data_IF_540428857146
#
_entry.id   IF_540428857146
#
_cell.length_a   1.000
_cell.length_b   1.000
_cell.length_c   1.000
_cell.angle_alpha   90.00
_cell.angle_beta   90.00
_cell.angle_gamma   90.00
#
_symmetry.space_group_name_H-M   'P 1'
#
loop_
_entity.id
_entity.type
_entity.pdbx_description
1 polymer ?
#
# COMPACT_ATOMS: atom_id res chain seq x y z
N UNK A 1 -9.53 14.57 26.20
CA UNK A 1 -9.87 13.73 24.76
C UNK A 1 -9.13 12.39 24.60
N UNK A 2 -10.04 11.46 24.37
CA UNK A 2 -10.21 10.39 24.75
C UNK A 2 -9.54 9.67 23.08
N UNK A 3 -8.42 8.67 22.60
CA UNK A 3 -7.58 8.42 21.54
C UNK A 3 -9.15 7.83 20.46
N UNK A 4 -10.40 7.99 20.62
CA UNK A 4 -11.20 7.32 19.68
C UNK A 4 -11.81 8.17 18.86
N UNK A 5 -11.53 9.74 18.56
CA UNK A 5 -11.70 10.31 17.61
C UNK A 5 -10.88 10.69 16.54
N UNK A 6 -9.64 10.41 15.95
CA UNK A 6 -9.22 10.13 14.47
C UNK A 6 -10.12 9.41 14.02
N UNK A 7 -11.45 10.33 13.50
CA UNK A 7 -12.11 9.79 12.28
C UNK A 7 -11.40 10.42 11.19
N UNK A 8 -10.60 9.17 10.75
CA UNK A 8 -10.29 9.51 9.27
C UNK A 8 -11.53 9.25 8.53
N UNK A 9 -12.09 10.18 7.82
CA UNK A 9 -13.28 10.72 6.95
C UNK A 9 -13.10 9.69 5.95
N UNK A 10 -13.51 8.16 6.00
CA UNK A 10 -13.31 7.12 5.57
C UNK A 10 -14.10 7.57 3.65
N UNK A 11 -12.95 7.73 2.89
CA UNK A 11 -13.67 8.47 1.67
C UNK A 11 -14.18 6.43 0.82
N UNK A 12 -13.80 5.66 1.36
CA UNK A 12 -14.15 4.29 0.59
C UNK A 12 -14.04 3.24 1.03
N UNK A 13 -14.63 2.39 1.31
CA UNK A 13 -13.86 0.70 1.62
C UNK A 13 -14.36 -0.08 0.35
N UNK A 14 -13.22 -0.83 0.15
CA UNK A 14 -13.31 -1.71 -0.83
C UNK A 14 -12.63 -3.05 -0.41
N UNK A 15 -14.11 -3.48 -0.65
CA UNK A 15 -13.61 -5.28 -0.52
C UNK A 15 -13.66 -5.84 -1.85
N UNK A 16 -12.68 -7.17 -1.84
CA UNK A 16 -12.69 -7.41 -3.15
C UNK A 16 -12.21 -9.03 -3.15
N UNK A 17 -11.87 -10.09 -3.72
CA UNK A 17 -11.75 -11.67 -3.67
C UNK A 17 -11.14 -11.29 -4.89
N UNK A 18 -9.58 -11.34 -4.76
CA UNK A 18 -8.86 -11.22 -5.60
C UNK A 18 -7.29 -12.04 -5.30
N UNK A 19 -6.49 -11.96 -6.59
CA UNK A 19 -5.03 -13.02 -6.01
C UNK A 19 -4.20 -12.26 -5.84
N UNK A 20 -3.43 -12.23 -5.06
CA UNK A 20 -2.59 -11.33 -4.12
C UNK A 20 -1.18 -11.44 -5.46
N UNK A 21 -1.18 -12.33 -6.20
CA UNK A 21 0.12 -11.65 -7.04
C UNK A 21 0.40 -11.02 -8.10
N UNK A 22 -0.15 -10.33 -8.41
CA UNK A 22 -0.69 -9.01 -9.04
C UNK A 22 -1.50 -7.98 -8.70
N UNK A 23 -1.04 -6.49 -9.25
CA UNK A 23 -1.62 -5.43 -9.17
C UNK A 23 -2.58 -5.05 -9.68
N UNK A 24 -3.10 -5.88 -10.97
CA UNK A 24 -3.81 -5.38 -11.58
C UNK A 24 -5.18 -5.80 -11.48
N UNK A 25 -6.10 -5.47 -10.01
CA UNK A 25 -7.06 -5.53 -9.64
C UNK A 25 -8.06 -4.21 -9.61
N UNK A 26 -9.41 -4.67 -9.30
CA UNK A 26 -10.07 -3.88 -9.73
C UNK A 26 -9.92 -2.54 -8.36
N UNK A 27 -9.65 -3.11 -7.12
CA UNK A 27 -9.60 -2.42 -6.06
C UNK A 27 -8.06 -1.73 -5.95
N UNK A 28 -6.99 -2.10 -6.72
CA UNK A 28 -6.12 -1.52 -6.69
C UNK A 28 -5.91 -0.10 -7.70
N UNK A 29 -6.75 -0.26 -8.83
CA UNK A 29 -7.05 0.14 -9.72
C UNK A 29 -7.82 1.74 -9.66
N UNK A 30 -9.09 1.23 -8.41
CA UNK A 30 -9.74 2.31 -8.01
C UNK A 30 -8.93 3.56 -6.76
N UNK A 31 -8.07 2.22 -6.25
CA UNK A 31 -6.81 3.19 -5.37
C UNK A 31 -6.37 4.33 -6.09
N UNK A 32 -5.78 4.07 -7.21
CA UNK A 32 -4.78 4.53 -8.51
C UNK A 32 -6.05 5.62 -8.75
N UNK A 33 -6.96 5.56 -9.30
CA UNK A 33 -8.19 6.43 -9.88
C UNK A 33 -8.24 7.38 -8.63
N UNK A 34 -8.53 7.17 -7.48
CA UNK A 34 -8.85 8.03 -6.21
C UNK A 34 -7.91 9.20 -5.63
N UNK A 35 -6.33 8.38 -5.94
CA UNK A 35 -5.25 9.20 -5.83
C UNK A 35 -4.75 10.01 -6.68
N UNK A 36 -4.92 9.57 -8.00
CA UNK A 36 -4.93 10.52 -9.45
C UNK A 36 -6.02 11.69 -9.09
N UNK A 37 -7.08 11.54 -8.65
CA UNK A 37 -8.24 12.91 -8.32
C UNK A 37 -8.08 13.54 -7.60
N UNK A 38 -6.73 12.96 -6.58
CA UNK A 38 -6.81 13.63 -4.73
C UNK A 38 -7.99 13.69 -4.30
N UNK A 39 -8.45 12.15 -4.11
CA UNK A 39 -9.82 12.34 -3.45
C UNK A 39 -9.18 11.67 -2.05
N UNK A 40 -8.08 11.20 -1.99
CA UNK A 40 -7.67 10.28 -0.60
C UNK A 40 -5.87 10.67 -0.57
N UNK A 41 -5.52 10.66 0.81
CA UNK A 41 -4.06 10.81 1.32
C UNK A 41 -3.68 10.00 1.82
N UNK A 42 -4.52 9.06 2.12
CA UNK A 42 -3.88 7.66 2.67
C UNK A 42 -5.12 6.34 2.28
N UNK A 43 -4.33 5.32 2.40
CA UNK A 43 -4.98 3.77 1.93
C UNK A 43 -4.57 2.92 3.27
N UNK A 44 -5.78 2.36 4.25
CA UNK A 44 -5.32 1.50 4.87
C UNK A 44 -5.52 0.34 4.80
N UNK A 45 -5.21 -0.44 5.02
CA UNK A 45 -5.59 -1.83 4.74
C UNK A 45 -5.05 -2.73 6.38
N UNK A 46 -5.17 -4.06 6.49
CA UNK A 46 -5.42 -5.17 7.74
C UNK A 46 -3.99 -5.45 7.86
N UNK A 47 -3.34 -5.45 6.98
CA UNK A 47 -2.05 -5.62 6.64
C UNK A 47 -1.47 -6.26 5.09
N UNK A 48 -0.14 -5.47 5.36
CA UNK A 48 0.75 -4.72 3.83
C UNK A 48 0.33 -5.97 2.73
N UNK A 49 -0.35 -7.53 2.88
CA UNK A 49 -0.09 -8.58 2.07
C UNK A 49 -1.78 -8.16 1.22
N UNK A 50 -2.32 -7.27 1.88
CA UNK A 50 -3.68 -6.63 0.66
C UNK A 50 -3.40 -5.81 0.05
N UNK A 51 -2.43 -5.37 -0.02
CA UNK A 51 -2.25 -4.62 -1.27
C UNK A 51 -1.53 -5.58 -2.59
N UNK A 52 -0.22 -6.67 -1.83
CA UNK A 52 0.26 -7.65 -2.89
C UNK A 52 0.33 -8.30 -1.98
N UNK A 53 0.97 -9.66 -2.40
CA UNK A 53 2.14 -10.94 -1.46
C UNK A 53 3.39 -10.57 -1.82
N UNK A 54 4.32 -10.01 -3.28
CA UNK A 54 5.33 -9.54 -3.66
C UNK A 54 5.70 -8.10 -3.03
N UNK A 55 6.87 -8.51 -2.46
CA UNK A 55 7.44 -7.02 -1.75
C UNK A 55 7.69 -6.31 -2.60
N UNK A 56 8.26 -6.53 -3.73
CA UNK A 56 8.08 -5.34 -5.32
C UNK A 56 6.77 -4.91 -5.46
N UNK A 57 6.27 -5.64 -5.54
CA UNK A 57 5.06 -5.15 -5.99
C UNK A 57 4.35 -3.80 -5.27
N UNK A 58 4.31 -4.41 -4.01
CA UNK A 58 3.64 -3.32 -2.22
C UNK A 58 5.09 -1.93 -2.70
N UNK A 59 6.28 -2.08 -3.16
CA UNK A 59 6.74 -1.27 -3.29
C UNK A 59 6.88 -0.20 -4.27
N UNK A 60 6.75 -0.99 -5.39
CA UNK A 60 5.96 -0.74 -6.75
C UNK A 60 4.88 1.18 -6.26
N UNK A 61 3.54 -0.18 -5.64
CA UNK A 61 2.52 0.60 -5.40
C UNK A 61 2.59 1.71 -5.00
N UNK A 62 3.63 1.43 -3.65
CA UNK A 62 3.99 2.92 -2.83
C UNK A 62 4.30 3.92 -3.43
N UNK A 63 5.90 3.57 -4.30
CA UNK A 63 6.01 4.73 -4.85
C UNK A 63 5.05 5.22 -5.73
N UNK A 64 4.40 4.62 -6.61
CA UNK A 64 3.18 5.54 -6.97
C UNK A 64 2.43 6.18 -6.81
N UNK A 65 2.05 6.05 -5.17
CA UNK A 65 1.11 6.59 -4.71
C UNK A 65 1.68 7.64 -3.75
N UNK A 66 3.18 7.24 -3.10
CA UNK A 66 3.73 8.41 -3.00
C UNK A 66 4.24 9.74 -3.68
N UNK A 67 3.57 9.40 -4.88
CA UNK A 67 4.00 10.59 -5.50
C UNK A 67 2.97 11.54 -6.25
N UNK A 68 1.64 10.60 -5.67
CA UNK A 68 0.24 11.79 -5.43
C UNK A 68 0.11 12.02 -4.04
N UNK A 69 1.38 11.77 -3.64
CA UNK A 69 1.17 12.26 -1.65
C UNK A 69 0.06 11.37 -0.81
N UNK A 70 -0.22 9.84 -1.14
CA UNK A 70 -1.01 9.03 -0.76
C UNK A 70 0.08 8.01 0.27
N UNK A 71 -0.23 8.17 1.18
CA UNK A 71 0.39 6.91 1.97
C UNK A 71 -0.54 5.76 1.83
N UNK A 72 0.75 4.58 2.27
CA UNK A 72 0.08 2.87 2.74
C UNK A 72 0.28 3.04 4.17
N UNK A 73 -0.59 2.72 4.73
CA UNK A 73 -0.54 2.22 6.13
C UNK A 73 -1.29 1.02 6.68
N UNK A 74 -1.18 0.54 7.65
CA UNK A 74 -1.42 -0.77 8.04
C UNK A 74 -1.22 -0.50 10.16
N UNK A 75 -2.91 -1.13 10.15
CA UNK A 75 -2.71 -0.78 12.12
C UNK A 75 -1.67 -1.45 12.92
N UNK A 76 -1.24 -2.11 12.46
CA UNK A 76 0.26 -2.95 12.93
C UNK A 76 1.45 -2.36 12.52
N UNK A 77 1.72 -1.14 11.90
CA UNK A 77 2.49 -0.30 11.45
C UNK A 77 2.85 -0.42 9.92
N UNK A 78 4.26 0.00 9.76
CA UNK A 78 4.71 0.13 8.19
C UNK A 78 5.62 -0.55 8.23
N UNK A 79 5.59 -2.01 7.08
CA UNK A 79 7.15 -2.76 6.97
C UNK A 79 7.53 -2.26 6.23
N UNK A 80 7.18 -1.46 4.68
CA UNK A 80 7.70 -1.19 3.76
C UNK A 80 9.70 -0.67 4.15
N UNK A 81 10.01 -0.21 5.10
CA UNK A 81 11.59 -0.56 5.68
C UNK A 81 12.40 -1.46 5.30
N UNK A 82 11.72 -2.66 6.25
CA UNK A 82 12.13 -4.14 5.97
C UNK A 82 11.99 -4.78 4.69
N UNK A 83 10.80 -4.32 4.11
CA UNK A 83 10.82 -4.45 2.57
C UNK A 83 12.05 -3.72 1.32
N UNK A 84 12.37 -2.72 1.90
CA UNK A 84 13.36 -2.08 1.25
C UNK A 84 14.92 -2.50 1.57
N UNK A 85 15.32 -3.19 2.52
CA UNK A 85 16.27 -3.86 2.90
C UNK A 85 16.19 -4.99 2.23
N UNK A 86 15.13 -5.80 2.27
CA UNK A 86 15.03 -7.21 1.53
C UNK A 86 15.70 -7.11 0.53
N UNK A 87 14.54 -6.29 -0.82
CA UNK A 87 15.65 -6.28 -1.84
C UNK A 87 16.57 -5.97 -2.51
N UNK A 88 17.05 -4.69 -1.31
CA UNK A 88 18.47 -4.70 -1.14
C UNK A 88 19.77 -5.82 -0.80
N UNK A 89 18.79 -6.54 -0.37
CA UNK A 89 19.98 -7.71 0.17
C UNK A 89 19.81 -8.65 -0.55
N UNK A 90 18.69 -8.62 -1.26
CA UNK A 90 18.89 -9.80 -2.64
C UNK A 90 19.19 -9.34 -3.78
N UNK A 91 19.24 -8.16 -4.60
CA UNK A 91 19.97 -7.36 -5.03
C UNK A 91 21.75 -7.76 -5.31
N UNK A 92 22.05 -7.27 -3.82
CA UNK A 92 23.48 -7.44 -3.81
C UNK A 92 23.76 -8.97 -4.06
N UNK A 93 23.30 -10.14 -3.54
CA UNK A 93 23.12 -11.53 -3.62
C UNK A 93 23.72 -11.90 -5.05
N UNK A 94 22.66 -11.55 -5.74
CA UNK A 94 22.58 -12.17 -6.96
C UNK A 94 23.73 -11.17 -8.21
N UNK A 95 23.77 -10.44 -7.93
CA UNK A 95 25.31 -9.33 -8.90
C UNK A 95 26.19 -9.67 -8.58
N UNK A 96 26.67 -10.61 -7.89
CA UNK A 96 28.49 -11.51 -7.61
C UNK A 96 28.56 -12.54 -8.66
#
# INVERSE_FOLDING_TARGET
MTAHEVINNTVKEIIEIAKGDTLERAGIREIYSMARRHAIDKVLAVNMERFGRKTEDVLRLEGILKKKYVGLDTPQGNPLAGYREMIQVFDHRYMK
#
